data_IF_833012971712
#
_entry.id   IF_833012971712
#
_cell.length_a   1.000
_cell.length_b   1.000
_cell.length_c   1.000
_cell.angle_alpha   90.00
_cell.angle_beta   90.00
_cell.angle_gamma   90.00
#
_symmetry.space_group_name_H-M   'P 1'
#
loop_
_entity.id
_entity.type
_entity.pdbx_description
1 polymer ?
#
# COMPACT_ATOMS: atom_id res chain seq x y z
N UNK A 1 -8.36 -7.42 6.97
CA UNK A 1 -7.42 -7.96 8.06
C UNK A 1 -6.84 -7.21 9.67
N UNK A 2 -6.62 -7.57 10.56
CA UNK A 2 -6.08 -6.61 11.56
C UNK A 2 -4.02 -6.52 10.79
N UNK A 3 -4.09 -5.44 10.54
CA UNK A 3 -2.70 -5.03 10.78
C UNK A 3 -1.89 -5.67 11.51
N UNK A 4 -0.66 -6.14 11.36
CA UNK A 4 0.10 -6.57 12.49
C UNK A 4 0.95 -5.45 13.21
N UNK A 5 0.67 -3.97 12.22
CA UNK A 5 1.02 -2.80 13.17
C UNK A 5 0.03 -1.60 12.98
N UNK A 6 -0.02 -0.83 13.86
CA UNK A 6 -0.58 0.12 13.33
C UNK A 6 -0.06 1.21 12.52
N UNK A 7 -1.19 2.27 12.25
CA UNK A 7 -0.75 3.38 11.01
C UNK A 7 0.11 3.46 11.41
N UNK A 8 1.54 3.92 10.50
CA UNK A 8 2.19 5.02 10.94
C UNK A 8 2.42 6.58 10.70
N UNK A 9 1.15 6.97 10.52
CA UNK A 9 0.62 8.10 10.51
C UNK A 9 0.24 8.88 11.58
N UNK A 10 -0.32 7.99 12.68
CA UNK A 10 -0.49 8.67 13.63
C UNK A 10 0.38 8.25 14.79
N UNK A 11 0.32 9.68 15.58
CA UNK A 11 1.62 10.02 16.54
C UNK A 11 1.15 9.39 17.46
N UNK A 12 0.30 9.24 18.11
CA UNK A 12 -0.50 8.53 19.20
C UNK A 12 -1.17 7.04 19.00
N UNK A 13 -0.63 6.67 17.98
CA UNK A 13 -1.50 4.99 17.32
C UNK A 13 -0.75 3.99 18.39
N UNK A 14 -1.53 3.37 19.55
CA UNK A 14 -1.41 2.50 20.58
C UNK A 14 -1.37 1.19 20.22
N UNK A 15 -2.92 1.14 19.10
CA UNK A 15 -3.14 -0.27 19.04
C UNK A 15 -1.78 -0.61 17.39
N UNK A 16 -1.21 -2.08 18.15
CA UNK A 16 -0.39 -2.61 17.11
C UNK A 16 -0.94 -3.77 16.77
N UNK A 17 -1.71 -4.11 16.92
CA UNK A 17 -2.66 -5.19 16.19
C UNK A 17 -2.57 -6.52 17.41
N UNK A 18 -2.81 -7.78 17.07
CA UNK A 18 -2.63 -9.12 17.80
C UNK A 18 -1.34 -9.28 18.16
N UNK A 19 -0.16 -8.84 17.86
CA UNK A 19 1.18 -9.42 17.64
C UNK A 19 1.09 -10.16 16.63
N UNK A 20 2.55 -10.83 16.27
CA UNK A 20 2.84 -11.81 15.19
C UNK A 20 2.30 -12.55 15.01
N UNK A 21 2.74 -13.61 16.38
CA UNK A 21 1.84 -15.19 16.38
C UNK A 21 0.47 -14.68 16.20
N UNK A 22 -0.19 -14.15 16.85
CA UNK A 22 -1.67 -14.15 16.37
C UNK A 22 -1.85 -13.96 14.88
N UNK A 23 -1.43 -12.77 14.76
CA UNK A 23 -1.61 -12.12 13.19
C UNK A 23 -1.29 -12.81 12.32
N UNK A 24 -0.57 -13.74 12.31
CA UNK A 24 -0.06 -14.52 11.26
C UNK A 24 -0.75 -15.86 11.13
N UNK A 25 -1.24 -16.38 12.10
CA UNK A 25 -2.59 -17.69 12.33
C UNK A 25 -3.38 -17.19 11.73
N UNK A 26 -4.11 -15.79 12.22
CA UNK A 26 -5.39 -14.93 11.31
C UNK A 26 -5.17 -14.83 9.77
N UNK A 27 -4.03 -14.55 9.31
CA UNK A 27 -3.31 -14.51 7.96
C UNK A 27 -3.86 -15.97 7.28
N UNK A 28 -2.73 -16.64 7.67
CA UNK A 28 -2.90 -17.98 7.58
C UNK A 28 -4.56 -19.14 7.45
N UNK A 29 -5.40 -18.87 8.43
CA UNK A 29 -6.38 -19.27 8.12
C UNK A 29 -7.46 -18.92 7.12
N UNK A 30 -7.29 -17.27 6.66
CA UNK A 30 -8.10 -16.38 5.49
C UNK A 30 -7.13 -17.05 4.40
N UNK A 31 -6.21 -16.80 4.47
CA UNK A 31 -5.19 -17.85 3.37
C UNK A 31 -5.94 -19.37 3.11
N UNK A 32 -6.12 -19.85 3.84
CA UNK A 32 -6.38 -21.20 3.74
C UNK A 32 -8.23 -21.89 3.32
N UNK A 33 -8.70 -20.51 3.72
CA UNK A 33 -9.90 -21.05 3.74
C UNK A 33 -10.88 -20.08 2.42
N UNK A 34 -9.69 -19.16 1.89
CA UNK A 34 -10.25 -18.14 0.44
C UNK A 34 -9.78 -18.86 -0.32
N UNK A 35 -8.43 -19.66 -0.39
CA UNK A 35 -7.64 -19.40 -1.36
C UNK A 35 -7.45 -18.37 -2.24
N UNK A 36 -6.49 -17.32 -0.98
CA UNK A 36 -6.32 -15.82 -1.47
C UNK A 36 -4.82 -16.03 -1.04
N UNK A 37 -3.57 -14.82 -1.70
CA UNK A 37 -2.74 -14.85 -1.21
C UNK A 37 -2.76 -13.71 -0.12
N UNK A 38 -1.69 -13.92 0.74
CA UNK A 38 -2.06 -12.92 1.87
C UNK A 38 -0.92 -11.73 2.41
N UNK A 39 -1.37 -10.45 2.82
CA UNK A 39 -0.04 -9.89 2.76
C UNK A 39 -0.17 -8.70 3.82
N UNK A 40 1.22 -8.42 4.66
CA UNK A 40 1.21 -7.88 6.05
C UNK A 40 2.61 -7.10 5.67
N UNK A 41 2.64 -5.68 6.65
CA UNK A 41 3.61 -5.06 6.52
C UNK A 41 4.72 -5.67 7.84
N UNK A 42 6.16 -5.41 7.66
CA UNK A 42 6.65 -5.66 9.01
C UNK A 42 7.54 -4.07 8.96
N UNK A 43 7.82 -3.98 10.42
CA UNK A 43 8.76 -3.01 10.79
C UNK A 43 10.37 -3.40 11.29
N UNK A 44 10.28 -4.91 11.72
CA UNK A 44 11.49 -4.71 12.18
C UNK A 44 11.97 -5.76 11.45
N UNK A 45 13.31 -6.37 11.22
CA UNK A 45 14.03 -7.11 10.27
C UNK A 45 13.68 -8.77 10.87
N UNK A 46 13.64 -9.23 12.06
CA UNK A 46 13.25 -10.29 12.51
C UNK A 46 11.89 -10.58 12.28
N UNK A 47 11.01 -10.19 11.91
CA UNK A 47 9.83 -10.25 11.57
C UNK A 47 9.95 -10.95 10.21
N UNK A 48 10.76 -11.03 9.14
CA UNK A 48 10.61 -10.90 7.95
C UNK A 48 10.61 -12.36 7.60
N UNK A 49 11.25 -13.38 8.41
CA UNK A 49 11.46 -14.41 8.14
C UNK A 49 10.55 -15.22 8.57
N UNK A 50 9.50 -14.97 10.06
CA UNK A 50 8.27 -15.89 10.33
C UNK A 50 7.00 -15.66 9.36
N UNK A 51 7.06 -14.51 8.77
CA UNK A 51 5.99 -13.57 8.19
C UNK A 51 6.28 -14.33 6.93
N UNK A 52 7.24 -14.45 5.98
CA UNK A 52 7.65 -14.97 4.83
C UNK A 52 7.23 -16.47 5.08
N UNK A 53 7.12 -17.16 5.78
CA UNK A 53 5.89 -18.89 5.80
C UNK A 53 4.70 -18.42 5.54
N UNK A 54 4.29 -17.33 5.64
CA UNK A 54 2.61 -17.60 5.63
C UNK A 54 2.21 -16.19 4.53
N UNK A 55 2.96 -15.34 4.82
CA UNK A 55 2.25 -14.38 3.23
C UNK A 55 3.43 -14.49 2.44
N UNK A 56 2.82 -14.30 1.06
CA UNK A 56 2.87 -14.43 -0.12
C UNK A 56 4.27 -13.16 -0.62
N UNK A 57 3.16 -11.95 -0.04
CA UNK A 57 3.49 -10.74 0.51
C UNK A 57 4.31 -10.35 1.24
N UNK A 58 5.48 -9.48 1.13
CA UNK A 58 5.69 -8.70 2.48
C UNK A 58 6.03 -6.80 2.36
N UNK A 59 4.70 -6.32 3.07
CA UNK A 59 4.90 -4.68 2.58
C UNK A 59 6.12 -4.38 3.77
N UNK A 60 6.85 -3.52 3.16
CA UNK A 60 7.78 -3.00 3.52
C UNK A 60 7.27 -1.16 3.70
N UNK A 61 6.66 -0.34 4.88
CA UNK A 61 6.04 0.69 4.99
C UNK A 61 7.07 2.06 4.42
N UNK A 62 6.16 2.97 3.95
CA UNK A 62 6.43 4.41 3.47
C UNK A 62 7.90 4.83 4.17
N UNK A 63 7.48 4.67 5.61
CA UNK A 63 8.51 5.73 6.19
C UNK A 63 9.70 4.77 6.31
N UNK A 64 9.69 3.65 6.17
CA UNK A 64 11.12 2.67 6.59
C UNK A 64 11.39 1.73 4.85
N UNK A 65 10.82 2.46 3.68
CA UNK A 65 11.22 2.32 2.68
C UNK A 65 13.06 2.42 2.37
N UNK A 66 13.34 3.45 3.03
CA UNK A 66 15.11 3.81 3.29
C UNK A 66 15.75 2.71 3.94
N UNK A 67 15.17 1.93 5.55
CA UNK A 67 16.00 1.08 6.22
C UNK A 67 16.77 0.15 5.51
N UNK A 68 18.10 0.25 5.46
CA UNK A 68 18.48 -1.05 4.68
C UNK A 68 18.84 -2.55 5.64
N UNK A 69 18.26 -2.52 6.64
CA UNK A 69 18.54 -3.63 7.14
C UNK A 69 17.03 -4.41 7.28
N UNK A 70 16.21 -3.87 7.47
CA UNK A 70 15.18 -4.46 7.32
C UNK A 70 14.69 -4.63 5.84
N UNK A 71 15.04 -3.90 4.96
CA UNK A 71 15.07 -3.88 3.28
C UNK A 71 15.61 -5.62 3.07
N UNK A 72 16.99 -5.45 3.44
CA UNK A 72 17.60 -6.78 3.26
C UNK A 72 17.73 -7.91 3.79
N UNK A 73 16.37 -8.07 5.12
CA UNK A 73 15.91 -8.69 6.00
C UNK A 73 14.96 -9.67 4.87
N UNK A 74 13.85 -8.68 4.49
CA UNK A 74 12.64 -9.48 3.41
C UNK A 74 13.40 -9.17 2.31
N UNK A 75 13.65 -8.96 2.17
CA UNK A 75 14.60 -9.28 0.80
C UNK A 75 14.91 -10.35 0.41
N UNK A 76 15.97 -11.55 1.50
CA UNK A 76 16.44 -12.61 2.47
C UNK A 76 15.12 -13.72 1.75
N UNK A 77 13.98 -13.52 2.08
CA UNK A 77 13.13 -13.88 1.76
C UNK A 77 12.72 -14.48 0.44
N UNK A 78 11.72 -15.42 -0.07
CA UNK A 78 11.62 -15.36 -1.08
C UNK A 78 9.96 -14.62 -1.65
N UNK A 79 9.41 -14.18 -0.57
CA UNK A 79 8.08 -13.68 -0.53
C UNK A 79 8.53 -12.71 -1.93
N UNK A 80 7.32 -11.68 -2.67
CA UNK A 80 7.03 -10.64 -3.13
C UNK A 80 7.17 -9.11 -2.41
N UNK A 81 8.29 -8.28 -2.36
CA UNK A 81 8.29 -7.06 -1.70
C UNK A 81 7.65 -5.76 -2.17
N UNK A 82 6.44 -5.67 -1.26
CA UNK A 82 5.60 -4.30 -1.58
C UNK A 82 6.18 -2.95 -0.99
N UNK A 83 6.70 -1.69 -1.74
CA UNK A 83 7.02 -0.84 -1.21
C UNK A 83 6.26 0.34 -1.50
N UNK A 84 5.74 0.89 -0.11
CA UNK A 84 4.84 1.72 -0.22
C UNK A 84 5.77 2.88 -0.93
N UNK A 85 5.92 3.69 -1.36
CA UNK A 85 6.50 5.24 -2.03
C UNK A 85 6.81 5.87 -0.97
N UNK A 86 7.45 6.45 0.06
CA UNK A 86 7.21 7.41 0.70
C UNK A 86 7.33 8.80 0.63
N UNK A 87 6.55 9.64 1.25
CA UNK A 87 5.84 10.33 1.09
C UNK A 87 6.92 11.91 0.81
N UNK A 88 7.80 11.48 0.97
CA UNK A 88 8.90 12.41 1.39
C UNK A 88 10.33 11.92 -0.31
N UNK A 89 10.06 10.75 -0.59
CA UNK A 89 10.74 10.86 -2.32
C UNK A 89 9.87 11.04 -3.35
N UNK A 90 10.68 11.25 -4.09
CA UNK A 90 10.08 11.30 -5.18
C UNK A 90 10.21 10.12 -6.63
N UNK A 91 9.19 10.28 -7.31
CA UNK A 91 9.13 9.25 -8.09
C UNK A 91 10.80 8.11 -8.27
N UNK A 92 11.45 9.29 -8.61
CA UNK A 92 12.59 8.98 -9.72
C UNK A 92 13.75 8.18 -8.67
N UNK A 93 13.38 8.89 -7.41
CA UNK A 93 14.46 8.18 -6.36
C UNK A 93 13.83 6.97 -5.85
N UNK A 94 12.62 6.37 -6.13
CA UNK A 94 12.61 4.71 -6.07
C UNK A 94 12.95 3.93 -6.73
N UNK A 95 13.62 4.17 -7.78
CA UNK A 95 15.11 3.52 -8.45
C UNK A 95 16.05 3.12 -7.18
N UNK A 96 16.53 3.46 -6.35
CA UNK A 96 17.26 3.65 -5.23
C UNK A 96 16.98 2.31 -4.33
N UNK A 97 15.49 2.54 -4.07
CA UNK A 97 14.87 1.03 -3.23
C UNK A 97 15.20 0.12 -3.66
N UNK A 98 14.43 0.03 -5.69
CA UNK A 98 14.65 -1.28 -6.17
C UNK A 98 15.53 -1.70 -6.03
N UNK A 99 16.62 -1.31 -6.30
CA UNK A 99 18.09 -1.36 -6.26
C UNK A 99 19.03 -2.10 -5.79
N UNK A 100 18.38 -1.45 -4.09
CA UNK A 100 18.62 -2.35 -2.55
C UNK A 100 17.85 -3.51 -2.70
N UNK A 101 16.86 -3.77 -3.09
CA UNK A 101 16.05 -5.01 -3.15
C UNK A 101 16.92 -6.35 -3.94
N UNK A 102 17.11 -5.74 -5.48
CA UNK A 102 17.90 -6.38 -6.24
C UNK A 102 19.08 -6.64 -5.53
N UNK A 103 19.79 -5.93 -5.06
CA UNK A 103 21.30 -6.11 -4.71
C UNK A 103 21.02 -6.90 -3.75
N UNK A 104 20.38 -6.96 -2.56
CA UNK A 104 20.16 -8.13 -1.54
C UNK A 104 19.57 -9.52 -1.92
N UNK A 105 19.29 -9.58 -3.40
CA UNK A 105 18.85 -11.31 -4.08
C UNK A 105 17.30 -10.81 -4.83
N UNK A 106 16.51 -10.13 -4.31
CA UNK A 106 15.53 -10.45 -4.73
C UNK A 106 14.76 -9.15 -5.55
N UNK A 107 13.79 -9.71 -7.00
CA UNK A 107 13.84 -9.05 -7.75
C UNK A 107 11.89 -8.41 -8.33
N UNK A 108 11.75 -10.21 -7.11
CA UNK A 108 10.25 -9.97 -6.79
C UNK A 108 9.33 -8.78 -6.17
N UNK A 109 9.21 -7.68 -6.92
CA UNK A 109 8.75 -6.00 -6.16
C UNK A 109 7.42 -5.61 -6.85
N UNK A 110 6.80 -5.45 -6.52
CA UNK A 110 5.42 -4.22 -6.54
C UNK A 110 5.90 -2.55 -5.51
N UNK A 111 5.85 -1.54 -6.35
CA UNK A 111 5.94 -0.43 -6.02
C UNK A 111 4.32 0.23 -5.81
N UNK A 112 3.95 0.83 -4.51
CA UNK A 112 2.91 1.38 -4.19
C UNK A 112 2.93 2.67 -4.06
N UNK A 113 2.17 3.43 -5.23
CA UNK A 113 2.20 5.27 -4.87
C UNK A 113 1.29 5.00 -3.82
N UNK A 114 1.11 6.16 -2.87
CA UNK A 114 0.56 6.63 -1.92
C UNK A 114 0.25 8.28 -1.77
N UNK A 115 0.77 9.24 -2.33
CA UNK A 115 0.82 10.58 -2.87
C UNK A 115 2.40 10.98 -2.53
N UNK A 116 2.23 12.22 -2.14
CA UNK A 116 3.65 13.25 -1.70
C UNK A 116 3.26 13.89 -0.72
N UNK A 117 4.25 14.44 0.26
CA UNK A 117 3.23 15.92 1.01
C UNK A 117 3.73 17.07 0.43
N UNK A 118 2.61 17.62 0.37
CA UNK A 118 2.58 19.25 0.26
C UNK A 118 2.06 20.13 1.16
N UNK A 119 3.51 20.78 1.56
CA UNK A 119 2.70 21.77 2.50
C UNK A 119 2.47 21.19 3.88
N UNK A 120 2.26 21.46 4.88
CA UNK A 120 1.93 20.83 6.57
C UNK A 120 0.18 19.79 5.91
N UNK A 121 0.64 18.98 6.56
CA UNK A 121 -0.99 18.01 6.96
C UNK A 121 -1.83 17.85 5.36
N UNK A 122 -0.87 17.86 4.69
CA UNK A 122 -1.73 17.02 3.20
C UNK A 122 -0.91 16.38 2.60
N UNK A 123 -1.27 15.44 1.65
CA UNK A 123 -1.02 14.50 0.44
C UNK A 123 -1.55 14.98 -0.79
N UNK A 124 -0.42 15.10 -1.59
CA UNK A 124 -1.15 14.98 -3.57
C UNK A 124 -0.40 13.93 -3.93
N UNK A 125 -1.33 13.57 -4.71
CA UNK A 125 -1.25 12.37 -5.74
C UNK A 125 -0.86 13.14 -7.13
N UNK A 126 0.37 13.05 -7.60
CA UNK A 126 1.32 13.67 -9.06
C UNK A 126 0.81 12.38 -9.65
N UNK A 127 -0.23 12.12 -10.77
CA UNK A 127 -0.81 11.08 -11.84
C UNK A 127 0.45 11.07 -12.87
N UNK A 128 1.35 11.56 -12.88
CA UNK A 128 2.70 11.27 -13.78
C UNK A 128 3.61 10.47 -13.12
N UNK A 129 3.50 10.27 -11.67
CA UNK A 129 4.42 9.06 -10.85
C UNK A 129 4.24 7.81 -11.53
N UNK A 130 2.97 7.46 -11.54
CA UNK A 130 2.50 5.80 -12.43
C UNK A 130 3.19 5.94 -13.17
N UNK A 131 3.61 6.69 -14.10
CA UNK A 131 4.36 6.19 -15.80
C UNK A 131 5.83 6.87 -15.35
N UNK A 132 6.25 7.20 -14.49
CA UNK A 132 7.93 7.29 -13.75
C UNK A 132 8.17 6.01 -12.99
N UNK A 133 7.51 5.36 -12.23
CA UNK A 133 7.35 4.22 -11.17
C UNK A 133 7.01 2.92 -12.30
N UNK A 134 6.71 3.38 -14.25
CA UNK A 134 6.60 1.89 -14.40
C UNK A 134 7.73 1.79 -15.06
N UNK A 135 8.47 2.94 -15.56
CA UNK A 135 10.07 3.04 -15.84
C UNK A 135 11.09 1.99 -15.32
N UNK A 136 10.77 1.16 -14.07
CA UNK A 136 11.28 0.52 -13.15
C UNK A 136 11.15 -0.76 -13.56
N UNK A 137 10.33 -1.28 -14.00
CA UNK A 137 10.18 -2.45 -14.93
C UNK A 137 9.44 -3.37 -13.39
N UNK A 138 8.88 -2.49 -12.68
CA UNK A 138 7.78 -3.43 -11.67
C UNK A 138 6.33 -2.75 -12.22
N UNK A 139 6.10 -4.19 -11.29
CA UNK A 139 4.05 -3.67 -10.85
C UNK A 139 4.07 -2.92 -10.10
N UNK A 140 3.39 -1.77 -10.54
CA UNK A 140 2.94 -0.39 -9.99
C UNK A 140 1.54 -0.44 -9.73
N UNK A 141 1.10 -1.00 -7.98
CA UNK A 141 -0.33 -0.23 -7.15
C UNK A 141 -0.41 0.71 -6.85
N UNK A 142 -1.83 1.53 -6.77
CA UNK A 142 -1.96 2.88 -6.13
C UNK A 142 -2.76 2.43 -4.52
N UNK A 143 -2.43 3.02 -3.74
CA UNK A 143 -3.00 3.41 -2.67
C UNK A 143 -3.69 4.42 -2.27
N UNK A 144 -5.20 4.14 -2.61
CA UNK A 144 -6.82 5.08 -2.76
C UNK A 144 -6.46 5.26 -1.24
N UNK A 145 -6.55 4.66 -0.30
CA UNK A 145 -7.10 5.13 1.06
C UNK A 145 -5.86 6.07 1.81
N UNK A 146 -4.69 5.85 1.66
CA UNK A 146 -3.95 6.52 2.83
C UNK A 146 -3.51 7.85 1.66
N UNK A 147 -3.74 7.54 0.09
CA UNK A 147 -3.39 8.75 -0.09
C UNK A 147 -4.40 10.20 -0.02
N UNK A 148 -5.45 9.76 0.66
CA UNK A 148 -6.96 10.07 1.13
C UNK A 148 -6.31 11.07 2.57
N UNK A 149 -5.22 10.72 3.20
CA UNK A 149 -4.99 10.95 4.95
C UNK A 149 -4.52 12.85 4.43
N UNK A 150 -4.76 13.74 6.20
CA UNK A 150 -4.62 14.52 6.39
C UNK A 150 -3.72 14.48 7.66
N UNK A 151 -2.44 14.10 7.23
CA UNK A 151 -1.25 13.91 8.55
C UNK A 151 -1.94 15.09 9.02
N UNK A 152 -2.19 14.56 10.58
CA UNK A 152 -2.13 15.22 12.21
C UNK A 152 -3.64 16.05 11.84
N UNK A 153 -4.33 15.68 10.72
CA UNK A 153 -5.61 16.86 10.86
C UNK A 153 -6.16 17.65 12.07
N UNK A 154 -6.60 15.80 12.91
CA UNK A 154 -7.54 16.16 14.01
C UNK A 154 -5.86 16.29 14.95
N UNK A 155 -4.78 17.00 14.98
CA UNK A 155 -4.00 16.88 16.04
C UNK A 155 -3.34 15.73 16.62
N UNK A 156 -3.99 14.66 17.30
CA UNK A 156 -3.88 13.62 17.78
C UNK A 156 -3.69 12.43 16.87
N UNK A 157 -4.40 12.70 15.77
CA UNK A 157 -4.69 11.30 14.63
C UNK A 157 -4.63 11.93 13.20
N UNK A 158 -4.44 11.56 12.65
CA UNK A 158 -5.10 11.25 10.84
C UNK A 158 -6.21 11.95 10.91
N UNK A 159 -6.53 12.87 10.15
CA UNK A 159 -7.73 13.34 9.49
C UNK A 159 -8.38 12.56 8.03
N UNK A 160 -8.98 12.64 7.51
CA UNK A 160 -8.91 11.72 5.87
C UNK A 160 -10.41 12.37 5.01
N UNK A 161 -10.28 12.27 3.95
CA UNK A 161 -11.56 12.52 2.65
C UNK A 161 -12.01 11.41 2.00
N UNK A 162 -12.34 10.35 2.86
CA UNK A 162 -12.89 9.05 2.11
C UNK A 162 -14.11 9.73 1.11
N UNK A 163 -14.38 10.37 0.92
CA UNK A 163 -15.93 10.68 -0.08
C UNK A 163 -15.13 10.74 -1.05
N UNK A 164 -13.63 11.30 -1.68
CA UNK A 164 -13.11 10.95 -2.95
C UNK A 164 -12.17 10.02 -2.91
N UNK A 165 -12.42 8.89 -2.29
CA UNK A 165 -11.47 7.52 -2.91
C UNK A 165 -12.26 6.97 -4.19
N UNK A 166 -13.19 6.99 -4.50
CA UNK A 166 -13.80 6.24 -5.83
C UNK A 166 -13.24 7.38 -7.35
N UNK A 167 -13.10 8.78 -6.94
CA UNK A 167 -12.65 9.65 -7.85
C UNK A 167 -11.24 9.24 -8.07
N UNK A 168 -10.57 9.07 -6.64
CA UNK A 168 -9.39 9.10 -6.73
C UNK A 168 -8.91 7.53 -7.63
N UNK A 169 -9.54 6.83 -7.16
CA UNK A 169 -9.42 5.36 -7.15
C UNK A 169 -9.53 5.26 -9.18
N UNK A 170 -10.40 6.08 -9.45
CA UNK A 170 -10.76 5.97 -11.09
C UNK A 170 -9.14 7.31 -11.75
N UNK A 171 -8.78 7.81 -11.16
CA UNK A 171 -7.63 8.73 -11.75
C UNK A 171 -6.49 7.49 -11.71
N UNK A 172 -6.61 6.38 -10.97
CA UNK A 172 -4.83 5.88 -10.91
C UNK A 172 -5.25 4.53 -11.49
N UNK A 173 -6.19 4.10 -11.81
CA UNK A 173 -6.78 3.10 -12.83
C UNK A 173 -6.42 3.85 -14.57
N UNK A 174 -7.13 5.06 -14.37
CA UNK A 174 -6.48 5.68 -15.11
C UNK A 174 -5.64 5.19 -16.34
N UNK A 175 -4.21 5.48 -15.57
CA UNK A 175 -2.83 5.03 -16.03
C UNK A 175 -2.74 3.50 -16.19
N UNK A 176 -3.31 2.95 -16.24
CA UNK A 176 -3.15 1.54 -16.46
C UNK A 176 -2.07 0.69 -15.75
N UNK A 177 -2.40 0.97 -14.34
CA UNK A 177 -1.74 0.27 -13.34
C UNK A 177 -2.53 -1.34 -13.24
N UNK A 178 -1.30 -1.52 -12.09
CA UNK A 178 -1.60 -3.07 -11.93
C UNK A 178 -2.31 -3.65 -10.89
N UNK A 179 -2.87 -2.67 -10.15
CA UNK A 179 -3.77 -2.44 -8.82
C UNK A 179 -3.93 -1.50 -7.93
N UNK A 180 -4.72 -1.74 -6.95
CA UNK A 180 -5.42 -1.17 -5.99
C UNK A 180 -4.58 -1.30 -4.69
N UNK A 181 -4.47 -0.42 -3.58
CA UNK A 181 -4.42 -0.81 -2.30
C UNK A 181 -5.87 -0.25 -1.86
N UNK A 182 -6.61 -0.63 -0.91
CA UNK A 182 -7.55 0.02 -0.41
C UNK A 182 -8.00 -0.92 0.96
N UNK A 183 -8.26 -0.04 2.23
CA UNK A 183 -8.70 -0.44 3.12
C UNK A 183 -10.06 -0.39 3.49
N UNK A 184 -11.03 -1.67 3.75
CA UNK A 184 -12.35 -1.19 4.00
C UNK A 184 -12.61 -1.86 5.35
N UNK A 185 -13.54 -0.82 6.12
CA UNK A 185 -14.31 -1.39 7.59
C UNK A 185 -15.96 -1.48 7.57
N UNK A 186 -16.49 -2.43 8.28
CA UNK A 186 -17.73 -2.24 8.84
C UNK A 186 -18.29 -1.03 8.98
N UNK A 187 -17.78 -0.35 10.42
CA UNK A 187 -18.03 0.65 10.59
C UNK A 187 -17.02 1.64 10.54
N UNK A 188 -16.24 2.57 9.65
CA UNK A 188 -15.42 3.09 9.88
C UNK A 188 -14.79 4.12 10.58
N UNK A 189 -15.84 4.60 11.59
CA UNK A 189 -15.87 5.42 12.23
C UNK A 189 -15.69 5.11 13.61
N UNK A 190 -15.46 3.78 13.91
CA UNK A 190 -15.56 2.33 14.89
C UNK A 190 -13.86 2.18 14.43
N UNK A 191 -13.46 2.16 13.64
CA UNK A 191 -11.60 1.91 13.34
C UNK A 191 -10.96 2.24 14.19
N UNK A 192 -9.83 1.42 14.28
CA UNK A 192 -8.91 1.68 15.37
C UNK A 192 -7.84 2.59 14.89
N UNK A 193 -7.84 2.80 13.52
CA UNK A 193 -6.61 3.72 12.76
C UNK A 193 -7.62 3.83 11.39
N UNK A 194 -7.10 5.22 10.89
CA UNK A 194 -7.23 5.07 9.40
C UNK A 194 -8.97 5.43 8.82
N UNK A 195 -9.58 5.15 9.96
CA UNK A 195 -10.90 5.34 9.73
C UNK A 195 -11.64 6.51 9.42
N UNK A 196 -11.35 7.77 9.08
CA UNK A 196 -11.25 8.29 8.04
C UNK A 196 -11.26 8.18 6.58
N UNK A 197 -10.37 7.54 6.45
CA UNK A 197 -9.98 7.10 4.56
C UNK A 197 -10.34 5.89 4.30
N UNK A 198 -10.73 4.97 5.39
CA UNK A 198 -11.36 3.57 5.23
C UNK A 198 -12.58 3.74 4.07
N UNK A 199 -12.69 2.88 3.45
CA UNK A 199 -14.02 2.93 2.94
C UNK A 199 -14.90 1.72 3.60
N UNK A 200 -16.66 2.33 3.63
CA UNK A 200 -17.13 1.68 4.21
C UNK A 200 -17.52 -0.09 3.58
N UNK A 201 -17.69 -1.28 3.98
CA UNK A 201 -17.28 -2.33 3.49
C UNK A 201 -18.67 -3.03 2.83
N UNK A 202 -19.85 -2.35 2.72
CA UNK A 202 -21.23 -2.01 2.53
C UNK A 202 -20.51 -1.43 1.12
N UNK A 203 -20.22 -1.03 0.99
CA UNK A 203 -19.86 -0.13 -0.33
C UNK A 203 -18.62 -0.62 -1.58
N UNK A 204 -18.26 -1.61 -1.05
CA UNK A 204 -17.00 -2.28 -1.22
C UNK A 204 -17.27 -3.05 -2.46
N UNK A 205 -18.12 -4.08 -2.70
CA UNK A 205 -18.70 -4.66 -3.92
C UNK A 205 -19.12 -3.85 -5.32
N UNK A 206 -19.96 -2.44 -4.91
CA UNK A 206 -20.30 -1.23 -6.20
C UNK A 206 -18.75 -0.76 -6.28
N UNK A 207 -17.79 -0.37 -5.65
CA UNK A 207 -16.53 0.23 -5.79
C UNK A 207 -15.28 -0.80 -6.57
N UNK A 208 -15.70 -1.88 -6.41
CA UNK A 208 -14.85 -2.86 -6.87
C UNK A 208 -15.28 -3.26 -8.88
N UNK A 209 -17.04 -3.24 -8.45
CA UNK A 209 -17.66 -3.26 -10.15
C UNK A 209 -16.97 -2.03 -10.81
N UNK A 210 -17.24 -1.09 -10.34
CA UNK A 210 -16.84 0.24 -11.47
C UNK A 210 -15.74 0.59 -11.60
N UNK A 211 -14.80 -0.26 -10.82
CA UNK A 211 -13.23 -0.29 -10.71
C UNK A 211 -12.62 -1.27 -11.94
N UNK A 212 -13.45 -2.31 -11.74
CA UNK A 212 -12.91 -3.36 -12.47
C UNK A 212 -13.88 -3.10 -14.09
N UNK A 213 -14.71 -2.59 -14.74
CA UNK A 213 -15.11 -1.86 -15.68
C UNK A 213 -14.32 -0.74 -16.18
N UNK A 214 -13.95 0.04 -15.33
CA UNK A 214 -12.59 1.03 -16.43
C UNK A 214 -10.98 0.13 -16.21
N UNK A 215 -10.69 -0.22 -15.40
CA UNK A 215 -9.75 -1.44 -15.77
C UNK A 215 -9.73 -2.18 -17.06
N UNK A 216 -10.85 -2.45 -17.12
CA UNK A 216 -11.16 -3.44 -18.37
C UNK A 216 -11.01 -2.60 -19.61
N UNK A 217 -11.96 -1.35 -19.36
CA UNK A 217 -11.96 -0.40 -20.35
C UNK A 217 -10.54 0.00 -20.98
N UNK A 218 -10.18 0.32 -20.16
CA UNK A 218 -8.84 1.50 -20.25
C UNK A 218 -7.40 0.38 -20.61
N UNK A 219 -7.64 -1.01 -20.20
CA UNK A 219 -6.49 -1.69 -20.52
C UNK A 219 -6.94 -2.58 -22.45
N UNK A 220 -8.14 -2.26 -22.42
CA UNK A 220 -8.04 -2.40 -24.06
C UNK A 220 -7.69 -1.24 -25.21
N UNK A 221 -6.89 -0.01 -24.54
CA UNK A 221 -7.12 1.04 -25.38
C UNK A 221 -5.65 0.66 -25.92
N UNK A 222 -5.68 1.40 -27.12
CA UNK A 222 -4.14 1.07 -27.69
C UNK A 222 -3.37 2.09 -27.13
N UNK A 223 -1.98 1.72 -26.98
CA UNK A 223 -0.99 3.11 -26.79
C UNK A 223 -0.76 3.83 -27.68
N UNK A 224 -0.96 5.24 -27.99
CA UNK A 224 -0.19 6.17 -28.76
C UNK A 224 1.67 6.04 -28.55
N UNK A 225 2.29 6.36 -29.32
CA UNK A 225 3.27 6.93 -29.34
C UNK A 225 3.31 8.03 -29.72
N UNK A 226 3.70 9.29 -29.13
CA UNK A 226 3.46 10.63 -29.04
C UNK A 226 5.03 10.82 -29.02
N UNK A 227 6.25 10.29 -28.89
CA UNK A 227 7.58 10.47 -28.70
C UNK A 227 7.93 10.77 -30.14
#
# INVERSE_FOLDING_TARGET
APSLVGSEMCIRDRYRGPGLEEGLNILKEVSDEFDVPVITDIHEPDQAEPVSEICEVIQIPAFLARQTDLVNAAAGTKSIIQFKKPQFLSAPEMKNVVEKCVVAGNSNIILCERGNSYGYNNLVVDTLNFQILKKLMTPVIFDVTHSLQLPGGLGGSTDGRREHVLSLAKAGISQSIAGLFLEAHPNPDEAKCDGPCALPLSMLEKFLTQIKELDDFIKQQENLDIS
#
